data_IF_144347087106
#
_entry.id   IF_144347087106
#
_cell.length_a   1.000
_cell.length_b   1.000
_cell.length_c   1.000
_cell.angle_alpha   90.00
_cell.angle_beta   90.00
_cell.angle_gamma   90.00
#
_symmetry.space_group_name_H-M   'P 1'
#
loop_
_entity.id
_entity.type
_entity.pdbx_description
1 polymer ?
#
# COMPACT_ATOMS: atom_id res chain seq x y z
N UNK A 1 10.19 30.67 -6.30
CA UNK A 1 9.70 31.88 -4.55
C UNK A 1 10.09 31.10 -3.54
N UNK A 2 11.60 30.76 -3.43
CA UNK A 2 12.32 31.16 -2.63
C UNK A 2 11.86 30.93 -0.76
N UNK A 3 12.57 30.05 -0.47
CA UNK A 3 12.48 29.80 0.90
C UNK A 3 13.40 31.10 1.83
N UNK A 4 12.84 32.17 2.19
CA UNK A 4 13.12 33.25 2.83
C UNK A 4 12.77 32.67 4.38
N UNK A 5 14.57 31.74 4.58
CA UNK A 5 15.20 31.51 6.17
C UNK A 5 15.51 33.09 6.62
N UNK A 6 14.88 33.47 7.66
CA UNK A 6 15.06 34.19 8.55
C UNK A 6 16.62 33.95 9.47
N UNK A 7 17.64 34.70 8.71
CA UNK A 7 18.34 34.31 10.10
C UNK A 7 18.63 35.55 10.94
N UNK A 8 17.79 35.70 11.86
CA UNK A 8 18.69 36.88 12.89
C UNK A 8 19.76 36.25 13.41
N UNK A 9 20.32 37.62 13.61
CA UNK A 9 21.49 37.43 14.16
C UNK A 9 22.00 38.45 15.91
N UNK A 10 22.60 37.83 16.74
CA UNK A 10 22.88 38.81 17.35
C UNK A 10 23.65 37.97 19.25
N UNK A 11 25.14 38.28 19.19
CA UNK A 11 26.01 37.91 19.98
C UNK A 11 26.26 36.83 20.50
N UNK A 12 27.34 35.89 20.81
CA UNK A 12 28.53 35.94 21.37
C UNK A 12 28.24 35.52 22.73
N UNK A 13 28.48 34.01 23.01
CA UNK A 13 29.71 33.77 23.98
C UNK A 13 30.38 32.15 24.08
N UNK A 14 31.38 32.21 24.33
CA UNK A 14 32.15 30.68 23.92
C UNK A 14 31.48 29.34 24.56
N UNK A 15 31.61 27.96 24.20
CA UNK A 15 31.96 26.48 24.76
C UNK A 15 31.63 26.03 23.64
N UNK A 16 33.25 25.01 23.58
CA UNK A 16 33.09 23.48 23.24
C UNK A 16 32.13 22.16 22.79
N UNK A 17 32.88 21.71 22.42
CA UNK A 17 32.23 20.28 21.78
C UNK A 17 31.50 19.98 20.92
N UNK A 18 31.58 19.46 20.01
CA UNK A 18 30.55 17.85 19.32
C UNK A 18 29.42 18.41 18.99
N UNK A 19 28.54 18.21 18.09
CA UNK A 19 26.85 17.99 17.75
C UNK A 19 26.62 18.17 16.42
N UNK A 20 26.90 16.77 15.77
CA UNK A 20 25.73 16.49 14.53
C UNK A 20 25.02 17.57 14.45
N UNK A 21 24.70 18.50 13.40
CA UNK A 21 23.22 18.97 13.22
C UNK A 21 22.16 18.06 12.38
N UNK A 22 21.59 17.15 13.27
CA UNK A 22 20.74 16.64 13.44
C UNK A 22 19.27 17.45 12.81
N UNK A 23 19.16 17.76 11.54
CA UNK A 23 17.99 18.48 11.00
C UNK A 23 16.37 17.87 12.22
N UNK A 24 16.11 18.87 13.01
CA UNK A 24 15.36 17.85 13.83
C UNK A 24 14.02 18.37 13.53
N UNK A 25 13.15 17.70 12.41
CA UNK A 25 11.92 17.61 11.94
C UNK A 25 10.93 18.13 13.49
N UNK A 26 10.48 19.44 12.93
CA UNK A 26 9.04 19.66 14.04
C UNK A 26 8.15 18.73 13.93
N UNK A 27 8.01 18.06 15.15
CA UNK A 27 7.02 17.21 15.39
C UNK A 27 5.69 17.32 15.66
N UNK A 28 4.90 18.18 14.64
CA UNK A 28 3.52 18.60 14.66
C UNK A 28 2.55 17.63 14.38
N UNK A 29 2.60 16.76 14.02
CA UNK A 29 1.78 16.02 14.08
C UNK A 29 1.24 14.82 14.94
N UNK A 30 0.42 15.03 15.63
CA UNK A 30 -0.34 14.36 16.84
C UNK A 30 -0.47 12.89 16.28
N UNK A 31 -0.49 11.81 17.38
CA UNK A 31 -0.96 10.35 17.51
C UNK A 31 -1.64 10.18 16.31
N UNK A 32 -2.98 10.52 16.78
CA UNK A 32 -4.52 11.10 15.56
C UNK A 32 -4.07 11.13 14.22
N UNK A 33 -3.85 12.08 14.30
CA UNK A 33 -2.85 13.16 12.88
C UNK A 33 -2.21 11.94 12.04
N UNK A 34 -1.26 10.86 12.74
CA UNK A 34 -0.29 10.46 11.73
C UNK A 34 -1.01 9.18 11.41
N UNK A 35 -1.69 8.14 12.93
CA UNK A 35 -2.43 7.28 12.09
C UNK A 35 -3.62 7.53 11.47
N UNK A 36 -4.72 8.58 11.33
CA UNK A 36 -5.48 8.92 10.52
C UNK A 36 -4.45 9.00 8.65
N UNK A 37 -3.60 9.63 8.62
CA UNK A 37 -3.01 10.03 7.59
C UNK A 37 -1.98 8.33 7.16
N UNK A 38 -1.63 8.06 7.72
CA UNK A 38 -1.09 6.25 7.16
C UNK A 38 -2.37 5.37 7.19
N UNK A 39 -3.13 5.77 7.90
CA UNK A 39 -4.21 4.53 7.20
C UNK A 39 -4.92 5.60 5.83
N UNK A 40 -4.89 6.35 5.85
CA UNK A 40 -5.62 7.35 4.52
C UNK A 40 -4.19 7.31 3.37
N UNK A 41 -3.26 6.98 3.94
CA UNK A 41 -1.96 5.71 2.57
C UNK A 41 -2.40 5.02 2.27
N UNK A 42 -2.48 3.96 3.35
CA UNK A 42 -3.09 2.84 3.30
C UNK A 42 -3.91 2.74 2.01
N UNK A 43 -5.20 3.02 2.41
CA UNK A 43 -5.99 2.90 1.49
C UNK A 43 -6.53 3.36 -0.15
N UNK A 44 -5.92 2.25 -0.82
CA UNK A 44 -5.69 2.41 -2.36
C UNK A 44 -7.24 2.43 -3.00
N UNK A 45 -6.57 3.08 -4.21
CA UNK A 45 -8.50 2.02 -4.93
C UNK A 45 -8.46 0.86 -4.96
N UNK A 46 -7.61 0.19 -4.58
CA UNK A 46 -7.52 -1.36 -4.95
C UNK A 46 -9.10 -2.13 -4.10
N UNK A 47 -9.50 -1.21 -3.30
CA UNK A 47 -10.99 -1.70 -2.12
C UNK A 47 -11.68 -2.20 -3.20
N UNK A 48 -11.88 -1.12 -4.08
CA UNK A 48 -13.25 -1.04 -5.16
C UNK A 48 -13.49 -2.20 -5.94
N UNK A 49 -11.91 -3.08 -6.23
CA UNK A 49 -11.55 -4.03 -7.52
C UNK A 49 -11.27 -5.30 -6.82
N UNK A 50 -10.91 -5.27 -5.88
CA UNK A 50 -10.06 -6.50 -5.25
C UNK A 50 -11.39 -7.26 -5.17
N UNK A 51 -12.61 -6.71 -4.28
CA UNK A 51 -13.54 -8.03 -3.79
C UNK A 51 -14.25 -8.21 -5.45
N UNK A 52 -14.70 -7.33 -6.29
CA UNK A 52 -14.84 -8.51 -7.58
C UNK A 52 -13.69 -9.27 -8.37
N UNK A 53 -12.54 -9.19 -8.11
CA UNK A 53 -11.36 -9.96 -8.70
C UNK A 53 -11.44 -11.49 -7.73
N UNK A 54 -11.36 -11.05 -6.21
CA UNK A 54 -11.34 -12.15 -5.50
C UNK A 54 -12.53 -12.96 -5.61
N UNK A 55 -13.66 -12.51 -5.60
CA UNK A 55 -14.65 -13.06 -5.92
C UNK A 55 -14.93 -14.30 -7.53
N UNK A 56 -14.62 -13.24 -8.43
CA UNK A 56 -14.15 -14.02 -9.70
C UNK A 56 -13.27 -14.98 -10.16
N UNK A 57 -12.20 -15.22 -8.94
CA UNK A 57 -11.34 -16.37 -9.17
C UNK A 57 -11.95 -17.80 -8.05
N UNK A 58 -12.09 -17.06 -7.06
CA UNK A 58 -12.62 -17.91 -5.71
C UNK A 58 -13.96 -18.65 -6.31
N UNK A 59 -14.75 -17.84 -6.67
CA UNK A 59 -16.69 -18.43 -7.41
C UNK A 59 -17.52 -18.22 -6.07
N UNK A 60 -17.78 -18.34 -4.93
CA UNK A 60 -18.20 -18.30 -3.86
C UNK A 60 -18.10 -16.89 -3.33
N UNK A 61 -18.76 -16.23 -2.60
CA UNK A 61 -18.65 -15.40 -1.85
C UNK A 61 -18.36 -15.89 -0.08
N UNK A 62 -18.78 -16.29 0.44
CA UNK A 62 -18.44 -16.98 1.68
C UNK A 62 -16.77 -17.60 1.75
N UNK A 63 -16.49 -18.41 0.82
CA UNK A 63 -14.84 -18.39 0.89
C UNK A 63 -13.85 -17.28 0.57
N UNK A 64 -14.77 -16.15 -0.01
CA UNK A 64 -14.52 -14.71 -0.53
C UNK A 64 -14.37 -13.84 0.77
N UNK A 65 -14.72 -14.72 1.68
CA UNK A 65 -14.69 -13.21 2.98
C UNK A 65 -14.03 -14.07 4.04
N UNK A 66 -13.78 -14.83 4.18
CA UNK A 66 -12.53 -15.96 4.59
C UNK A 66 -11.53 -15.58 4.26
N UNK A 67 -11.00 -15.37 3.06
CA UNK A 67 -9.99 -14.99 2.17
C UNK A 67 -9.54 -13.52 2.64
N UNK A 68 -10.30 -12.81 2.46
CA UNK A 68 -10.56 -10.95 2.86
C UNK A 68 -9.84 -10.52 4.35
N UNK A 69 -10.63 -11.57 5.50
CA UNK A 69 -10.82 -11.97 6.80
C UNK A 69 -8.99 -12.21 7.01
N UNK A 70 -8.36 -13.32 6.74
CA UNK A 70 -7.04 -13.72 6.70
C UNK A 70 -6.13 -13.37 6.22
N UNK A 71 -6.04 -12.25 4.86
CA UNK A 71 -5.68 -11.21 4.73
C UNK A 71 -5.45 -10.07 5.36
N UNK A 72 -6.51 -9.80 5.98
CA UNK A 72 -6.76 -8.56 6.87
C UNK A 72 -5.75 -8.87 8.66
N UNK A 73 -6.02 -10.13 9.03
CA UNK A 73 -5.29 -10.98 10.34
C UNK A 73 -3.61 -11.12 9.51
N UNK A 74 -3.27 -11.46 8.29
CA UNK A 74 -1.96 -11.34 7.96
C UNK A 74 -1.16 -9.84 7.80
N UNK A 75 -1.66 -9.16 7.81
CA UNK A 75 -1.45 -7.66 7.15
C UNK A 75 -1.20 -7.12 8.77
N UNK A 76 -2.69 -7.39 10.14
CA UNK A 76 -2.14 -6.82 11.38
C UNK A 76 -1.08 -7.27 11.69
N UNK A 77 -0.99 -8.53 11.74
CA UNK A 77 0.83 -9.33 12.23
C UNK A 77 2.03 -8.47 11.42
N UNK A 78 1.59 -8.49 10.15
CA UNK A 78 2.92 -7.85 9.49
C UNK A 78 3.07 -6.66 10.35
N UNK A 79 1.98 -5.64 9.80
CA UNK A 79 2.10 -4.35 10.47
C UNK A 79 2.45 -4.22 12.26
N UNK A 80 2.16 -5.31 13.18
CA UNK A 80 2.86 -5.59 14.36
C UNK A 80 4.29 -5.85 14.35
N UNK A 81 4.47 -6.71 13.26
CA UNK A 81 6.25 -7.02 13.28
C UNK A 81 7.05 -5.79 12.92
N UNK A 82 6.58 -4.91 12.05
CA UNK A 82 7.13 -3.69 11.64
C UNK A 82 6.76 -2.54 12.90
N UNK A 83 5.81 -2.73 13.39
CA UNK A 83 5.85 -2.09 14.48
C UNK A 83 7.09 -1.67 15.87
N UNK A 84 7.27 -3.33 15.92
CA UNK A 84 8.31 -3.96 16.99
C UNK A 84 9.93 -3.30 16.30
N UNK A 85 9.96 -3.61 14.98
CA UNK A 85 10.92 -3.47 14.20
C UNK A 85 11.33 -1.72 15.01
N UNK A 86 10.42 -0.88 14.39
CA UNK A 86 10.72 0.35 14.02
C UNK A 86 10.57 0.94 15.60
N UNK A 87 10.76 0.48 16.96
CA UNK A 87 10.64 0.70 17.96
C UNK A 87 12.27 0.14 18.65
N UNK A 88 12.40 -0.72 18.14
CA UNK A 88 13.68 -1.51 17.99
C UNK A 88 14.93 -0.46 17.42
N UNK A 89 14.77 -0.24 16.06
CA UNK A 89 15.77 0.78 15.38
C UNK A 89 15.14 2.29 14.99
N UNK A 90 15.36 3.08 16.26
CA UNK A 90 14.63 4.39 15.65
C UNK A 90 15.44 5.49 14.79
N UNK A 91 15.69 4.40 13.82
CA UNK A 91 16.28 5.80 12.62
C UNK A 91 15.53 5.86 11.59
N UNK A 92 16.02 6.75 10.99
CA UNK A 92 14.87 7.51 10.21
C UNK A 92 15.46 6.22 8.45
N UNK A 93 14.28 6.15 7.75
CA UNK A 93 15.26 5.39 6.81
C UNK A 93 13.98 3.78 6.33
N UNK A 94 13.30 3.70 7.36
CA UNK A 94 12.54 2.33 6.57
C UNK A 94 13.15 1.38 6.74
N UNK A 95 12.47 0.67 5.71
CA UNK A 95 12.54 -0.54 5.52
C UNK A 95 14.42 -0.88 4.78
N UNK A 96 15.20 0.40 4.39
CA UNK A 96 16.27 0.14 4.10
C UNK A 96 17.18 -0.03 5.41
N UNK A 97 16.96 0.87 6.27
CA UNK A 97 18.20 0.37 7.24
C UNK A 97 17.70 -0.75 8.42
N UNK A 98 16.46 -1.38 8.04
CA UNK A 98 16.10 -2.57 8.33
C UNK A 98 17.32 -3.30 8.09
N UNK A 99 17.26 -3.57 6.66
CA UNK A 99 17.97 -4.31 5.75
C UNK A 99 19.07 -4.12 6.06
N UNK A 100 19.92 -2.92 6.36
CA UNK A 100 21.30 -2.39 6.42
C UNK A 100 22.09 -3.23 7.67
N UNK A 101 21.17 -2.95 8.67
CA UNK A 101 21.46 -3.39 10.04
C UNK A 101 21.85 -4.70 9.92
N UNK A 102 20.70 -5.72 8.85
CA UNK A 102 20.50 -7.55 9.50
C UNK A 102 21.12 -7.78 8.42
N UNK A 103 21.37 -7.50 7.00
CA UNK A 103 21.90 -8.25 6.33
C UNK A 103 23.19 -7.49 5.26
N UNK A 104 23.73 -6.71 6.07
CA UNK A 104 24.77 -5.56 5.69
C UNK A 104 24.87 -4.52 4.19
N UNK A 105 25.49 -4.06 4.04
CA UNK A 105 25.86 -2.62 2.67
C UNK A 105 25.30 -3.22 1.30
N UNK A 106 25.52 -4.34 1.36
CA UNK A 106 25.27 -4.65 -0.92
C UNK A 106 24.23 -5.42 -0.27
N UNK A 107 23.28 -5.92 0.45
CA UNK A 107 22.43 -6.77 0.36
C UNK A 107 21.36 -5.83 0.09
N UNK A 108 21.56 -4.48 1.21
CA UNK A 108 20.09 -3.23 1.75
C UNK A 108 20.20 -2.77 -0.15
N UNK A 109 21.74 -2.64 -0.76
CA UNK A 109 21.45 -1.96 -1.97
C UNK A 109 20.51 -2.55 -2.75
N UNK A 110 21.20 -4.11 -3.31
CA UNK A 110 20.47 -4.82 -4.34
C UNK A 110 18.66 -5.25 -3.84
N UNK A 111 18.67 -4.86 -2.85
CA UNK A 111 16.69 -4.75 -2.49
C UNK A 111 16.32 -3.42 -2.57
N UNK A 112 17.34 -2.62 -2.31
CA UNK A 112 16.34 -0.74 -2.18
C UNK A 112 16.53 -0.74 -4.28
N UNK A 113 17.40 -1.14 -4.66
CA UNK A 113 17.35 -0.91 -5.94
C UNK A 113 16.34 -1.50 -7.10
N UNK A 114 16.22 -3.02 -6.40
CA UNK A 114 15.11 -3.64 -7.33
C UNK A 114 13.65 -3.21 -6.38
N UNK A 115 13.79 -2.81 -5.73
CA UNK A 115 12.15 -2.38 -5.32
C UNK A 115 11.82 -0.69 -5.96
N UNK A 116 13.24 0.57 -5.90
CA UNK A 116 13.03 1.42 -6.56
C UNK A 116 12.59 0.77 -8.19
N UNK A 117 13.65 0.10 -8.73
CA UNK A 117 13.54 -0.01 -10.55
C UNK A 117 12.15 -1.26 -10.90
N UNK A 118 11.75 -2.06 -10.02
CA UNK A 118 11.05 -2.80 -10.11
C UNK A 118 9.80 -2.70 -9.65
N UNK A 119 9.39 -2.53 -8.33
CA UNK A 119 8.34 -2.76 -7.58
C UNK A 119 7.91 -1.28 -7.41
N UNK A 120 8.66 -0.07 -7.62
CA UNK A 120 7.59 0.96 -7.70
C UNK A 120 7.14 1.38 -8.94
N UNK A 121 7.92 0.90 -9.90
CA UNK A 121 7.05 1.51 -11.24
C UNK A 121 6.16 0.66 -11.69
N UNK A 122 6.49 -0.90 -11.09
CA UNK A 122 4.89 -2.00 -11.38
C UNK A 122 3.89 -1.60 -10.68
N UNK A 123 3.95 -0.94 -9.69
CA UNK A 123 2.71 -0.74 -8.25
C UNK A 123 1.84 0.31 -9.28
N UNK A 124 2.95 1.69 -9.51
CA UNK A 124 2.28 2.63 -10.38
C UNK A 124 1.80 2.23 -11.77
N UNK A 125 2.13 1.64 -12.23
CA UNK A 125 1.53 1.18 -13.70
C UNK A 125 0.45 0.18 -13.70
N UNK A 126 0.27 -0.19 -12.39
CA UNK A 126 -0.79 -1.40 -12.34
C UNK A 126 -1.85 -0.47 -11.54
N UNK A 127 -1.85 0.25 -10.79
CA UNK A 127 -2.74 1.82 -10.45
C UNK A 127 -3.19 2.68 -11.77
N UNK A 128 -2.64 2.67 -12.80
CA UNK A 128 -2.69 3.68 -13.68
C UNK A 128 -3.62 2.73 -14.98
N UNK A 129 -3.21 1.58 -15.26
CA UNK A 129 -3.87 0.35 -16.24
C UNK A 129 -5.28 0.84 -15.32
N UNK A 130 -5.36 0.18 -14.09
CA UNK A 130 -6.49 0.30 -13.51
C UNK A 130 -7.65 1.62 -13.70
N UNK A 131 -6.76 2.84 -13.67
CA UNK A 131 -7.78 3.90 -13.74
C UNK A 131 -7.81 4.25 -15.10
N UNK A 132 -6.96 3.42 -16.48
CA UNK A 132 -7.77 3.99 -17.34
C UNK A 132 -9.14 2.86 -17.78
N UNK A 133 -8.90 1.87 -17.46
CA UNK A 133 -9.93 0.68 -17.39
C UNK A 133 -11.02 1.29 -17.06
N UNK A 134 -11.37 1.83 -16.17
CA UNK A 134 -12.72 3.05 -15.43
C UNK A 134 -12.88 3.88 -16.02
N UNK A 135 -11.73 4.65 -16.62
CA UNK A 135 -11.92 6.08 -17.16
C UNK A 135 -12.57 5.63 -19.09
N UNK A 136 -12.11 4.54 -19.34
CA UNK A 136 -12.28 3.86 -20.81
C UNK A 136 -13.79 3.31 -20.99
N UNK A 137 -14.07 2.29 -19.95
CA UNK A 137 -15.46 1.69 -20.10
C UNK A 137 -16.54 2.06 -20.36
N UNK A 138 -17.10 3.60 -20.00
CA UNK A 138 -18.34 4.20 -20.57
C UNK A 138 -18.53 4.82 -21.75
N UNK A 139 -17.33 4.61 -22.49
CA UNK A 139 -17.12 5.13 -23.89
C UNK A 139 -17.49 3.78 -24.64
N UNK A 140 -17.17 2.31 -24.63
CA UNK A 140 -17.29 1.26 -24.95
C UNK A 140 -18.14 0.39 -24.64
N UNK A 141 -19.36 0.75 -23.84
CA UNK A 141 -20.63 -0.41 -23.48
C UNK A 141 -20.68 -1.18 -25.08
N UNK A 142 -20.70 -2.65 -23.91
CA UNK A 142 -21.06 -3.91 -25.70
C UNK A 142 -19.78 -4.31 -26.13
N UNK A 143 -18.40 -3.21 -26.49
CA UNK A 143 -17.09 -3.47 -27.34
C UNK A 143 -15.93 -3.87 -26.63
N UNK A 144 -14.94 -4.30 -27.04
CA UNK A 144 -13.96 -4.70 -25.66
C UNK A 144 -12.98 -3.31 -26.28
N UNK A 145 -12.24 -3.39 -25.17
CA UNK A 145 -11.52 -1.96 -25.01
C UNK A 145 -10.51 -2.22 -25.67
N UNK A 146 -10.20 -1.55 -26.87
CA UNK A 146 -8.98 -1.74 -27.44
C UNK A 146 -7.40 -1.73 -26.98
N UNK A 147 -6.41 -2.34 -26.46
CA UNK A 147 -5.48 -2.25 -25.48
C UNK A 147 -4.14 -1.41 -25.49
N UNK A 148 -4.31 -0.67 -26.82
CA UNK A 148 -3.59 0.14 -27.05
C UNK A 148 -4.10 1.60 -26.45
N UNK A 149 -5.29 1.46 -26.69
CA UNK A 149 -5.73 2.88 -26.23
C UNK A 149 -6.02 2.89 -24.90
N UNK A 150 -5.77 1.59 -24.06
CA UNK A 150 -6.36 1.73 -22.25
C UNK A 150 -4.71 1.92 -21.79
N UNK A 151 -3.35 1.93 -22.52
CA UNK A 151 -2.26 2.04 -22.44
C UNK A 151 -1.65 3.20 -22.57
N UNK A 152 -2.50 3.91 -23.76
CA UNK A 152 -2.17 5.47 -23.98
C UNK A 152 -2.86 6.27 -22.82
N UNK A 153 -3.92 5.95 -22.55
CA UNK A 153 -4.24 6.77 -21.53
C UNK A 153 -3.57 6.62 -20.22
N UNK A 154 -3.06 5.39 -19.43
CA UNK A 154 -2.64 5.15 -18.17
C UNK A 154 -1.14 5.82 -18.90
N UNK A 155 -0.56 5.82 -19.79
CA UNK A 155 0.72 6.48 -19.69
C UNK A 155 0.95 8.06 -19.66
N UNK A 156 -0.55 8.66 -20.30
CA UNK A 156 -1.07 10.08 -20.05
C UNK A 156 -1.11 10.47 -18.46
N UNK A 157 -1.45 9.67 -17.91
CA UNK A 157 -1.95 9.57 -16.36
C UNK A 157 -0.78 9.81 -15.47
N UNK A 158 -0.01 8.27 -15.72
CA UNK A 158 1.11 9.11 -15.54
C UNK A 158 2.20 10.05 -15.54
N UNK A 159 2.05 10.56 -16.63
CA UNK A 159 2.95 11.33 -16.84
C UNK A 159 2.26 12.72 -16.40
N UNK A 160 0.97 12.91 -16.75
CA UNK A 160 0.32 14.14 -15.98
C UNK A 160 0.24 14.35 -14.27
N UNK A 161 0.31 13.12 -13.52
CA UNK A 161 0.40 13.12 -11.89
C UNK A 161 1.98 12.82 -12.21
N UNK A 162 3.13 12.20 -12.49
CA UNK A 162 4.37 13.03 -12.25
C UNK A 162 4.61 14.36 -12.41
N UNK A 163 4.29 15.43 -13.75
CA UNK A 163 4.10 16.78 -13.86
C UNK A 163 3.74 17.42 -12.64
N UNK A 164 2.47 16.80 -12.22
CA UNK A 164 1.92 17.30 -10.96
C UNK A 164 2.67 17.58 -9.80
N UNK A 165 3.23 16.07 -9.65
CA UNK A 165 4.27 16.18 -8.72
C UNK A 165 5.65 16.69 -8.77
N UNK A 166 6.21 17.25 -9.65
CA UNK A 166 7.47 17.96 -10.11
C UNK A 166 7.19 19.41 -9.62
N UNK A 167 5.88 19.77 -10.24
CA UNK A 167 5.35 20.98 -10.05
C UNK A 167 5.27 21.57 -8.67
N UNK A 168 4.26 21.15 -7.72
CA UNK A 168 3.91 20.73 -6.19
C UNK A 168 3.49 19.35 -5.63
N UNK A 169 4.23 19.10 -4.82
CA UNK A 169 3.99 18.27 -4.58
C UNK A 169 2.95 18.76 -3.11
N UNK A 170 2.55 19.80 -2.82
CA UNK A 170 2.10 20.15 -1.88
C UNK A 170 0.04 19.88 -2.56
N UNK A 171 -0.10 20.34 -3.91
CA UNK A 171 -1.22 20.17 -4.49
C UNK A 171 -1.34 18.45 -4.80
N UNK A 172 -0.28 17.67 -5.07
CA UNK A 172 -0.53 16.00 -4.88
C UNK A 172 -0.72 15.99 -3.61
N UNK A 173 -0.42 16.03 -2.14
CA UNK A 173 -0.79 16.00 -0.91
C UNK A 173 -2.54 16.26 -0.96
N UNK A 174 -2.88 17.34 -1.10
CA UNK A 174 -4.16 18.03 -0.83
C UNK A 174 -5.30 16.91 -1.85
N UNK A 175 -4.79 16.72 -3.13
CA UNK A 175 -6.04 15.64 -3.81
C UNK A 175 -5.77 13.91 -2.91
N UNK A 176 -4.58 13.96 -2.60
CA UNK A 176 -4.55 13.08 -1.90
C UNK A 176 -5.73 12.52 -1.00
N UNK A 177 -5.62 13.77 -0.02
CA UNK A 177 -6.21 13.92 1.15
C UNK A 177 -7.51 13.69 0.88
N UNK A 178 -8.08 14.57 -0.15
CA UNK A 178 -9.46 14.93 -0.66
C UNK A 178 -10.22 13.21 -1.18
N UNK A 179 -9.32 12.89 -1.72
CA UNK A 179 -9.59 11.36 -2.58
C UNK A 179 -10.03 10.26 -1.49
N UNK A 180 -9.01 10.35 -0.26
CA UNK A 180 -9.13 9.41 1.03
C UNK A 180 -10.35 10.24 1.75
N UNK A 181 -11.00 11.07 1.47
CA UNK A 181 -11.97 11.55 1.92
C UNK A 181 -13.31 10.89 1.48
N UNK A 182 -13.70 11.07 0.09
CA UNK A 182 -14.22 10.76 -0.90
C UNK A 182 -14.49 8.91 -0.56
N UNK A 183 -12.95 8.55 -0.82
CA UNK A 183 -13.38 6.87 -0.43
C UNK A 183 -13.48 6.28 0.98
N UNK A 184 -13.53 7.23 2.15
CA UNK A 184 -14.49 6.79 3.16
C UNK A 184 -15.66 6.80 3.35
N UNK A 185 -16.00 7.93 2.68
CA UNK A 185 -17.62 8.18 2.49
C UNK A 185 -18.18 7.17 1.61
N UNK A 186 -18.03 7.01 0.54
CA UNK A 186 -18.39 6.04 -0.48
C UNK A 186 -18.11 3.96 0.46
N UNK A 187 -16.79 3.50 1.14
CA UNK A 187 -17.07 2.65 1.82
C UNK A 187 -18.37 2.66 3.32
N UNK A 188 -18.61 4.00 3.50
CA UNK A 188 -19.74 4.36 4.54
C UNK A 188 -21.04 3.79 4.04
N UNK A 189 -21.46 4.47 2.78
CA UNK A 189 -22.56 4.27 1.94
C UNK A 189 -22.48 2.45 1.41
N UNK A 190 -21.66 1.82 0.89
CA UNK A 190 -21.55 0.67 0.41
C UNK A 190 -22.08 -0.35 1.94
N UNK A 191 -20.87 0.06 3.18
CA UNK A 191 -21.72 -0.55 4.29
C UNK A 191 -23.11 -0.42 4.70
N UNK A 192 -23.36 0.94 4.86
CA UNK A 192 -24.91 1.02 5.63
C UNK A 192 -25.85 0.50 4.33
N UNK A 193 -25.47 0.42 3.21
CA UNK A 193 -26.94 -0.05 2.10
C UNK A 193 -26.34 -1.41 1.86
N UNK A 194 -25.67 -2.09 2.47
CA UNK A 194 -25.31 -3.52 2.98
C UNK A 194 -26.03 -3.96 4.27
N UNK A 195 -26.13 -2.98 5.17
CA UNK A 195 -26.86 -3.40 6.60
C UNK A 195 -28.12 -3.28 6.06
N UNK A 196 -28.45 -2.30 5.41
CA UNK A 196 -29.69 -2.13 5.12
C UNK A 196 -30.96 -3.25 4.32
N UNK A 197 -30.18 -3.75 3.15
CA UNK A 197 -30.71 -5.17 2.41
C UNK A 197 -30.47 -6.00 3.39
N UNK A 198 -29.72 -6.64 4.30
CA UNK A 198 -29.38 -7.68 5.02
C UNK A 198 -30.76 -7.30 6.35
N UNK A 199 -30.74 -6.34 6.71
CA UNK A 199 -32.01 -6.07 7.72
C UNK A 199 -33.84 -6.71 6.91
N UNK A 200 -33.38 -5.96 5.51
CA UNK A 200 -35.05 -6.45 4.88
C UNK A 200 -35.30 -8.00 4.52
N UNK A 201 -34.43 -8.79 4.34
CA UNK A 201 -34.36 -9.94 4.39
C UNK A 201 -33.76 -10.66 2.76
N UNK A 202 -33.07 -9.47 2.54
CA UNK A 202 -32.62 -10.23 1.28
C UNK A 202 -30.97 -11.13 1.08
N UNK A 203 -31.27 -12.28 1.82
CA UNK A 203 -30.19 -12.92 2.55
C UNK A 203 -29.64 -14.28 1.57
N UNK A 204 -30.44 -13.95 0.08
CA UNK A 204 -30.42 -15.33 -0.75
C UNK A 204 -28.64 -15.06 -1.41
N UNK A 205 -27.97 -14.43 -1.78
CA UNK A 205 -26.87 -14.34 -1.94
C UNK A 205 -26.04 -15.40 -0.49
N UNK A 206 -26.37 -15.86 0.56
CA UNK A 206 -25.75 -15.99 1.46
C UNK A 206 -26.13 -17.68 1.60
N UNK A 207 -27.62 -18.16 1.13
CA UNK A 207 -28.29 -19.20 1.62
C UNK A 207 -27.36 -21.04 1.44
N UNK A 208 -26.45 -20.13 -0.21
CA UNK A 208 -25.80 -20.83 -0.46
C UNK A 208 -24.12 -20.96 -0.68
N UNK A 209 -23.62 -20.26 0.29
CA UNK A 209 -22.59 -18.87 0.63
C UNK A 209 -21.03 -19.75 -0.13
N UNK A 210 -21.16 -21.02 -0.02
CA UNK A 210 -19.86 -21.89 -0.50
C UNK A 210 -20.31 -22.71 -1.65
N UNK A 211 -21.20 -22.77 -2.37
CA UNK A 211 -21.65 -23.46 -3.50
C UNK A 211 -20.51 -22.64 -4.53
N UNK A 212 -19.71 -23.10 -5.55
CA UNK A 212 -19.01 -23.06 -6.62
C UNK A 212 -17.75 -22.96 -5.88
N UNK A 213 -17.10 -22.63 -4.90
CA UNK A 213 -15.70 -23.19 -4.64
C UNK A 213 -14.48 -23.53 -5.53
N UNK A 214 -13.82 -22.80 -5.95
CA UNK A 214 -13.27 -22.78 -6.99
C UNK A 214 -11.78 -22.68 -6.03
N UNK A 215 -11.31 -25.01 -5.74
CA UNK A 215 -10.19 -24.75 -4.35
C UNK A 215 -8.90 -24.62 -5.37
N UNK A 216 -8.62 -24.63 -6.41
CA UNK A 216 -8.00 -24.06 -7.20
C UNK A 216 -6.77 -22.30 -7.05
N UNK A 217 -8.10 -21.58 -6.78
CA UNK A 217 -8.00 -20.17 -6.32
C UNK A 217 -7.35 -20.30 -4.97
N UNK A 218 -7.56 -21.15 -4.29
CA UNK A 218 -7.25 -21.27 -2.73
C UNK A 218 -5.94 -21.91 -2.97
N UNK A 219 -5.60 -23.25 -3.77
CA UNK A 219 -4.08 -23.51 -4.41
C UNK A 219 -3.42 -22.23 -4.53
N UNK A 220 -3.51 -21.61 -5.22
CA UNK A 220 -2.77 -20.21 -5.59
C UNK A 220 -2.37 -19.35 -4.52
N UNK A 221 -3.09 -19.44 -2.96
CA UNK A 221 -2.75 -19.29 -2.10
C UNK A 221 -1.69 -20.08 -1.16
N UNK A 222 -1.69 -21.48 -1.44
CA UNK A 222 -0.61 -22.36 -1.13
C UNK A 222 0.55 -22.61 -1.34
N UNK A 223 1.59 -21.86 -2.35
CA UNK A 223 2.50 -21.28 -2.86
C UNK A 223 3.49 -21.08 -1.51
N UNK A 224 3.06 -20.66 -0.27
CA UNK A 224 4.13 -20.68 1.12
C UNK A 224 4.54 -22.12 1.19
N UNK A 225 4.59 -23.42 0.89
CA UNK A 225 5.06 -24.51 0.56
C UNK A 225 6.29 -24.52 -0.17
N UNK A 226 6.45 -23.82 -1.12
CA UNK A 226 6.91 -23.40 -2.01
C UNK A 226 8.72 -23.44 -1.61
N UNK A 227 8.48 -21.85 -0.62
CA UNK A 227 8.98 -21.52 0.22
C UNK A 227 10.37 -22.61 1.49
N UNK A 228 9.13 -24.07 1.35
CA UNK A 228 10.27 -24.59 2.00
C UNK A 228 11.13 -25.27 1.34
N UNK A 229 11.21 -25.46 0.06
CA UNK A 229 12.19 -25.73 -0.87
C UNK A 229 12.96 -25.16 -1.24
N UNK A 230 13.33 -23.96 -1.17
CA UNK A 230 14.28 -22.80 -1.48
C UNK A 230 14.69 -22.61 0.21
N UNK A 231 14.70 -22.80 1.28
CA UNK A 231 15.08 -22.85 2.39
C UNK A 231 16.25 -23.83 2.61
N UNK A 232 15.72 -25.02 2.02
CA UNK A 232 16.79 -26.36 2.14
C UNK A 232 18.66 -26.24 1.25
N UNK A 233 18.40 -25.17 0.62
CA UNK A 233 19.59 -24.53 -0.25
C UNK A 233 19.86 -23.53 -0.12
N UNK A 234 19.71 -23.16 0.99
CA UNK A 234 20.27 -21.99 1.89
C UNK A 234 21.36 -22.77 2.94
N UNK A 235 22.65 -22.54 2.40
CA UNK A 235 24.14 -23.03 3.75
C UNK A 235 23.94 -23.01 4.60
N UNK A 236 23.67 -23.10 5.43
CA UNK A 236 23.98 -23.20 6.83
C UNK A 236 23.09 -22.57 8.01
N UNK A 237 22.20 -22.93 8.89
CA UNK A 237 21.58 -22.23 9.81
C UNK A 237 21.67 -23.22 11.10
N UNK A 238 22.89 -23.30 11.18
CA UNK A 238 23.71 -23.89 13.10
C UNK A 238 23.67 -22.46 13.75
N UNK A 239 22.54 -22.02 14.53
CA UNK A 239 22.49 -21.49 15.41
C UNK A 239 20.89 -22.47 16.55
N UNK A 240 21.67 -23.37 17.68
CA UNK A 240 21.17 -23.97 18.44
C UNK A 240 20.77 -23.50 19.67
N UNK A 241 19.36 -23.10 19.34
CA UNK A 241 18.07 -22.59 20.65
C UNK A 241 18.48 -23.59 22.15
N UNK A 242 18.96 -22.89 22.87
CA UNK A 242 19.22 -23.46 24.04
C UNK A 242 18.08 -22.81 25.16
#
# INVERSE_FOLDING_TARGET
RFWFIKIEGGNEQTQGYSGKQGLTLKREVGLVGAVSFIAGTMMGSGIFISPQYVLSVIGSPGASLIIWTCCGLLAMLGGLCYAELGTVIPESGGEYIYMLRTTGKVTAFMFVFSFIIVMRPVSATGIALSFAEYVVAPFYEGCSVPQGLVKCVAAGAILILSVINCLSVRLATHIQVLSMGVKILALVVIILGGCILLFQGNTENFNNAFEGTNVGGLWSYDGWNTLNYITEELKHPEVRIS
#
